data_IF_583094759814
#
_entry.id   IF_583094759814
#
_cell.length_a   1.000
_cell.length_b   1.000
_cell.length_c   1.000
_cell.angle_alpha   90.00
_cell.angle_beta   90.00
_cell.angle_gamma   90.00
#
_symmetry.space_group_name_H-M   'P 1'
#
loop_
_entity.id
_entity.type
_entity.pdbx_description
1 polymer ?
#
# COMPACT_ATOMS: atom_id res chain seq x y z
N UNK A 1 -9.77 23.11 10.04
CA UNK A 1 -10.57 22.18 9.54
C UNK A 1 -9.69 21.44 10.33
N UNK A 2 -8.96 20.84 9.42
CA UNK A 2 -7.62 19.77 9.55
C UNK A 2 -6.80 20.08 10.75
N UNK A 3 -6.78 21.09 11.04
CA UNK A 3 -6.10 21.62 12.32
C UNK A 3 -6.50 21.56 14.03
N UNK A 4 -8.03 21.29 13.71
CA UNK A 4 -8.78 20.91 14.62
C UNK A 4 -8.67 19.02 14.82
N UNK A 5 -8.26 18.92 13.75
CA UNK A 5 -8.71 17.33 13.76
C UNK A 5 -7.44 16.54 13.93
N UNK A 6 -6.37 17.00 13.88
CA UNK A 6 -4.54 17.02 14.04
C UNK A 6 -4.75 16.96 15.77
N UNK A 7 -5.31 18.70 16.22
CA UNK A 7 -5.66 18.64 17.77
C UNK A 7 -6.40 17.60 18.19
N UNK A 8 -7.57 17.14 17.70
CA UNK A 8 -8.32 16.26 18.64
C UNK A 8 -7.17 14.67 18.41
N UNK A 9 -6.47 14.58 17.47
CA UNK A 9 -5.52 13.37 17.43
C UNK A 9 -4.44 13.33 18.81
N UNK A 10 -4.16 14.61 19.25
CA UNK A 10 -3.90 14.99 20.55
C UNK A 10 -1.82 15.29 19.64
N UNK A 11 -2.15 15.95 18.09
CA UNK A 11 -0.51 15.84 17.27
C UNK A 11 -0.63 17.56 17.69
N UNK A 12 0.27 17.96 18.38
CA UNK A 12 0.52 19.73 18.77
C UNK A 12 1.29 20.61 17.71
N UNK A 13 2.13 19.72 17.11
CA UNK A 13 3.20 20.01 16.35
C UNK A 13 3.04 19.30 14.92
N UNK A 14 3.15 20.05 14.02
CA UNK A 14 3.31 20.12 12.25
C UNK A 14 3.51 21.07 11.90
N UNK A 15 4.16 20.72 10.76
CA UNK A 15 5.00 21.31 9.77
C UNK A 15 3.62 22.03 9.13
N UNK A 16 3.58 23.48 8.36
CA UNK A 16 2.66 24.38 8.10
C UNK A 16 1.87 23.52 6.47
N UNK A 17 3.16 22.70 5.81
CA UNK A 17 2.89 22.50 4.53
C UNK A 17 2.11 20.91 4.39
N UNK A 18 1.74 20.13 5.98
CA UNK A 18 1.44 18.72 6.24
C UNK A 18 -0.42 19.34 6.28
N UNK A 19 -0.95 20.49 6.74
CA UNK A 19 -2.33 20.23 6.50
C UNK A 19 -2.72 20.58 4.60
N UNK A 20 -2.58 21.14 4.04
CA UNK A 20 -1.83 21.41 2.02
C UNK A 20 -1.69 19.96 1.69
N UNK A 21 -1.28 19.27 2.33
CA UNK A 21 -0.57 18.05 1.37
C UNK A 21 -1.94 17.03 1.72
N UNK A 22 -2.66 16.85 2.79
CA UNK A 22 -3.81 16.30 3.16
C UNK A 22 -4.77 16.48 2.68
N UNK A 23 -4.85 18.07 2.17
CA UNK A 23 -6.51 18.36 1.38
C UNK A 23 -6.04 17.78 0.17
N UNK A 24 -4.80 17.81 -0.72
CA UNK A 24 -4.28 17.48 -2.17
C UNK A 24 -4.97 15.81 -2.08
N UNK A 25 -4.52 15.35 -1.18
CA UNK A 25 -4.52 13.83 -0.83
C UNK A 25 -5.60 13.33 -0.82
N UNK A 26 -6.86 14.45 0.13
CA UNK A 26 -8.16 14.06 -0.07
C UNK A 26 -9.35 14.27 -1.47
N UNK A 27 -8.43 15.23 -1.68
CA UNK A 27 -8.76 16.05 -3.25
C UNK A 27 -8.75 14.97 -4.58
N UNK A 28 -7.53 14.06 -4.48
CA UNK A 28 -7.15 13.08 -5.65
C UNK A 28 -7.97 11.71 -5.10
N UNK A 29 -7.99 11.61 -4.03
CA UNK A 29 -8.30 10.34 -3.84
C UNK A 29 -10.21 10.31 -3.91
N UNK A 30 -10.72 11.26 -3.66
CA UNK A 30 -12.48 11.25 -3.65
C UNK A 30 -12.57 11.59 -5.33
N UNK A 31 -11.52 12.27 -5.95
CA UNK A 31 -11.96 12.34 -7.66
C UNK A 31 -11.65 11.09 -8.23
N UNK A 32 -10.84 10.50 -7.72
CA UNK A 32 -10.06 8.43 -8.34
C UNK A 32 -11.44 7.89 -8.03
N UNK A 33 -12.13 7.99 -6.65
CA UNK A 33 -13.29 7.14 -6.14
C UNK A 33 -14.53 7.71 -7.31
N UNK A 34 -14.85 8.74 -7.18
CA UNK A 34 -16.14 9.50 -7.94
C UNK A 34 -16.03 9.19 -9.60
N UNK A 35 -15.01 8.96 -9.96
CA UNK A 35 -14.17 8.63 -11.47
C UNK A 35 -14.62 7.26 -12.00
N UNK A 36 -14.25 6.31 -10.66
CA UNK A 36 -14.73 4.86 -10.74
C UNK A 36 -16.19 4.53 -10.51
N UNK A 37 -16.70 5.35 -9.39
CA UNK A 37 -18.14 5.44 -9.35
C UNK A 37 -18.97 5.69 -10.05
N UNK A 38 -18.63 6.66 -11.40
CA UNK A 38 -19.12 6.83 -12.51
C UNK A 38 -19.02 5.92 -13.63
N UNK A 39 -18.22 5.09 -13.62
CA UNK A 39 -17.86 3.90 -14.67
C UNK A 39 -19.25 3.30 -14.02
N UNK A 40 -18.87 2.36 -12.50
CA UNK A 40 -19.66 1.79 -12.35
C UNK A 40 -21.36 1.78 -12.14
N UNK A 41 -21.43 3.39 -11.83
CA UNK A 41 -23.01 3.93 -12.13
C UNK A 41 -23.48 3.39 -13.75
N UNK A 42 -22.30 2.80 -14.48
CA UNK A 42 -23.54 2.53 -15.88
C UNK A 42 -23.82 1.34 -15.77
N UNK A 43 -23.07 0.78 -15.16
CA UNK A 43 -23.77 -0.85 -14.88
C UNK A 43 -24.76 -0.99 -14.14
N UNK A 44 -26.20 -1.82 -14.74
CA UNK A 44 -27.36 -1.95 -14.06
C UNK A 44 -27.54 -2.56 -12.70
N UNK A 45 -26.72 -3.79 -12.75
CA UNK A 45 -26.01 -4.61 -11.55
C UNK A 45 -26.39 -3.66 -10.24
N UNK A 46 -25.21 -2.46 -10.22
CA UNK A 46 -24.85 -1.77 -9.34
C UNK A 46 -25.76 -0.56 -8.68
N UNK A 47 -26.60 -0.49 -9.72
CA UNK A 47 -27.60 0.74 -9.54
C UNK A 47 -29.20 0.26 -9.22
N UNK A 48 -29.43 -1.10 -9.35
CA UNK A 48 -30.43 -2.03 -8.79
C UNK A 48 -30.18 -2.57 -7.69
N UNK A 49 -28.91 -2.85 -7.28
CA UNK A 49 -28.50 -3.62 -5.95
C UNK A 49 -29.37 -3.05 -4.56
N UNK A 50 -30.49 -4.04 -4.59
CA UNK A 50 -31.36 -3.62 -3.44
C UNK A 50 -32.30 -2.86 -3.45
N UNK A 51 -32.81 -2.50 -4.44
CA UNK A 51 -34.01 -2.64 -4.85
C UNK A 51 -34.80 -3.74 -5.35
N UNK A 52 -36.07 -4.45 -4.56
CA UNK A 52 -36.31 -5.87 -4.66
C UNK A 52 -36.69 -5.90 -6.08
N UNK A 53 -36.52 -7.36 -6.57
CA UNK A 53 -36.96 -7.50 -8.13
C UNK A 53 -38.55 -7.63 -7.96
N UNK A 54 -39.44 -6.12 -8.31
CA UNK A 54 -40.52 -6.05 -8.70
C UNK A 54 -40.74 -7.42 -9.99
N UNK A 55 -41.26 -8.23 -9.89
CA UNK A 55 -42.03 -9.26 -10.97
C UNK A 55 -42.70 -8.63 -11.81
N UNK A 56 -42.51 -7.04 -12.26
CA UNK A 56 -43.21 -6.70 -12.84
C UNK A 56 -42.89 -5.40 -13.49
N UNK A 57 -41.12 -5.54 -13.61
CA UNK A 57 -40.61 -4.53 -14.63
C UNK A 57 -40.43 -5.81 -16.00
N UNK A 58 -41.36 -5.81 -16.65
CA UNK A 58 -40.86 -6.01 -17.80
C UNK A 58 -40.68 -5.87 -18.93
N UNK A 59 -39.05 -6.15 -19.46
CA UNK A 59 -38.29 -5.61 -20.88
C UNK A 59 -39.07 -4.01 -21.37
N UNK A 60 -38.83 -2.86 -19.85
CA UNK A 60 -39.28 -1.79 -20.19
C UNK A 60 -37.75 -0.45 -20.13
N UNK A 61 -37.35 -0.24 -21.18
CA UNK A 61 -36.10 0.83 -21.31
C UNK A 61 -34.79 0.56 -20.31
N UNK A 62 -34.42 -0.53 -21.37
CA UNK A 62 -32.80 0.13 -20.61
C UNK A 62 -32.41 1.26 -21.30
N UNK A 63 -32.30 2.45 -19.71
CA UNK A 63 -32.07 3.78 -20.39
C UNK A 63 -30.12 3.67 -20.02
N UNK A 64 -29.82 3.39 -21.11
CA UNK A 64 -28.65 3.82 -21.57
C UNK A 64 -28.03 4.75 -20.81
N UNK A 65 -27.60 4.94 -19.90
CA UNK A 65 -27.13 6.57 -19.91
C UNK A 65 -25.94 7.39 -20.67
N UNK A 66 -26.53 7.40 -21.54
CA UNK A 66 -25.56 8.05 -22.84
C UNK A 66 -26.63 9.19 -23.66
N UNK A 67 -26.38 10.53 -22.89
CA UNK A 67 -26.80 11.66 -23.63
C UNK A 67 -27.91 12.03 -22.88
N UNK A 68 -27.21 13.00 -22.07
CA UNK A 68 -27.85 14.62 -21.36
C UNK A 68 -28.67 14.40 -19.98
N UNK A 69 -28.66 13.24 -19.00
CA UNK A 69 -29.11 13.21 -17.94
C UNK A 69 -27.71 13.48 -17.20
N UNK A 70 -27.60 14.51 -15.76
CA UNK A 70 -26.92 14.59 -14.65
C UNK A 70 -26.29 12.94 -14.33
N UNK A 71 -24.79 13.15 -14.31
CA UNK A 71 -24.50 12.20 -13.76
C UNK A 71 -24.69 11.19 -12.75
N UNK A 72 -25.73 10.42 -12.24
CA UNK A 72 -26.21 10.02 -11.00
C UNK A 72 -25.53 8.91 -10.74
N UNK A 73 -24.34 9.28 -9.52
CA UNK A 73 -23.34 8.38 -8.76
C UNK A 73 -24.67 7.97 -7.54
N UNK A 74 -24.50 6.86 -8.09
CA UNK A 74 -25.48 5.90 -6.29
C UNK A 74 -24.59 5.58 -5.33
N UNK A 75 -25.27 5.80 -4.32
CA UNK A 75 -24.37 5.50 -2.85
C UNK A 75 -23.94 4.10 -3.10
N UNK A 76 -24.48 3.37 -3.92
CA UNK A 76 -23.84 1.92 -3.86
C UNK A 76 -22.94 1.54 -4.88
N UNK A 77 -22.89 2.18 -6.16
CA UNK A 77 -21.47 2.75 -6.41
C UNK A 77 -20.13 2.92 -5.81
N UNK A 78 -20.89 4.25 -5.19
CA UNK A 78 -19.41 4.70 -4.24
C UNK A 78 -18.82 4.00 -3.32
N UNK A 79 -19.63 2.86 -2.49
CA UNK A 79 -19.29 2.31 -1.56
C UNK A 79 -18.56 0.86 -2.18
N UNK A 80 -18.92 0.77 -3.20
CA UNK A 80 -17.99 -0.39 -4.54
C UNK A 80 -16.78 0.25 -4.55
N UNK A 81 -16.83 1.09 -5.32
CA UNK A 81 -15.47 1.87 -5.85
C UNK A 81 -14.31 2.28 -4.51
N UNK A 82 -15.11 2.31 -3.52
CA UNK A 82 -14.39 2.13 -1.99
C UNK A 82 -13.65 1.00 -1.57
N UNK A 83 -14.43 -0.03 -1.39
CA UNK A 83 -14.16 -1.66 -1.43
C UNK A 83 -13.19 -1.92 -2.08
N UNK A 84 -13.47 -2.02 -3.92
CA UNK A 84 -12.24 -2.07 -4.86
C UNK A 84 -10.71 -1.54 -3.99
N UNK A 85 -11.06 -0.13 -4.26
CA UNK A 85 -9.92 0.20 -4.22
C UNK A 85 -8.66 -0.15 -2.62
N UNK A 86 -9.55 -0.34 -1.65
CA UNK A 86 -9.33 -0.82 -0.14
C UNK A 86 -8.23 -1.85 -0.24
N UNK A 87 -8.77 -2.72 -1.01
CA UNK A 87 -8.30 -4.22 -1.16
C UNK A 87 -6.35 -3.59 -1.05
N UNK A 88 -6.04 -2.79 -2.04
CA UNK A 88 -4.74 -2.88 -2.15
C UNK A 88 -3.43 -1.45 -1.91
N UNK A 89 -4.99 -0.38 -1.78
CA UNK A 89 -4.14 1.01 -1.33
C UNK A 89 -3.98 1.37 -0.02
N UNK A 90 -4.93 0.58 0.77
CA UNK A 90 -4.81 1.25 2.19
C UNK A 90 -4.58 -0.23 3.47
N UNK A 91 -3.53 -0.16 3.92
CA UNK A 91 -3.38 -0.90 4.85
C UNK A 91 -4.21 -0.64 6.06
N UNK A 92 -5.00 -1.52 5.78
CA UNK A 92 -6.22 -1.91 6.62
C UNK A 92 -7.57 -2.35 6.30
N UNK A 93 -7.87 -2.24 4.76
CA UNK A 93 -9.14 -2.14 4.08
C UNK A 93 -9.77 -3.50 4.15
N UNK A 94 -10.76 -3.52 4.31
CA UNK A 94 -12.05 -3.89 5.07
C UNK A 94 -11.55 -5.57 6.39
N UNK A 95 -11.25 -5.05 6.89
CA UNK A 95 -11.12 -6.23 8.56
C UNK A 95 -9.78 -6.38 8.98
N UNK A 96 -8.51 -6.37 8.37
CA UNK A 96 -7.42 -6.52 8.23
C UNK A 96 -6.54 -6.40 6.73
N UNK A 97 -6.24 -5.39 6.54
CA UNK A 97 -5.50 -4.75 5.49
C UNK A 97 -3.69 -4.79 6.29
N UNK A 98 -3.44 -5.45 7.39
CA UNK A 98 -2.41 -5.68 8.03
C UNK A 98 -2.97 -7.31 8.00
N UNK A 99 -1.97 -7.87 7.19
CA UNK A 99 -1.73 -9.33 7.25
C UNK A 99 -2.57 -9.66 8.35
N UNK A 100 -3.89 -10.72 7.96
CA UNK A 100 -4.96 -11.08 9.33
C UNK A 100 -4.09 -11.35 10.51
N UNK A 101 -4.36 -11.29 11.58
CA UNK A 101 -3.24 -12.26 12.97
C UNK A 101 -3.33 -13.78 12.95
N UNK A 102 -4.71 -14.12 12.62
CA UNK A 102 -4.82 -15.72 12.17
C UNK A 102 -3.48 -15.85 11.01
N UNK A 103 -3.36 -15.37 10.12
CA UNK A 103 -2.85 -15.81 8.94
C UNK A 103 -0.91 -15.39 9.38
N UNK A 104 -0.94 -14.76 10.33
CA UNK A 104 0.37 -14.00 10.71
C UNK A 104 0.68 -15.20 12.32
N UNK A 105 -0.36 -15.58 12.69
CA UNK A 105 -0.60 -16.77 13.95
C UNK A 105 0.06 -18.06 12.97
N UNK A 106 -0.46 -18.41 11.90
CA UNK A 106 -0.22 -19.48 11.06
C UNK A 106 1.03 -19.85 10.19
N UNK A 107 1.61 -18.57 9.72
CA UNK A 107 2.93 -18.31 9.34
C UNK A 107 4.23 -18.41 10.56
N UNK A 108 4.00 -18.09 11.61
CA UNK A 108 4.76 -17.64 12.90
C UNK A 108 5.01 -19.21 12.94
N UNK A 109 3.46 -19.92 13.21
CA UNK A 109 4.11 -21.80 13.43
C UNK A 109 4.46 -22.23 12.57
N UNK A 110 4.44 -22.18 10.92
CA UNK A 110 5.54 -22.64 10.51
C UNK A 110 6.81 -22.08 10.27
N UNK A 111 7.31 -21.28 10.72
CA UNK A 111 8.16 -20.39 10.59
C UNK A 111 8.91 -21.27 11.94
N UNK A 112 8.46 -21.16 12.77
CA UNK A 112 9.04 -21.56 14.44
C UNK A 112 9.43 -23.12 14.48
N UNK A 113 8.82 -23.66 13.62
CA UNK A 113 8.41 -25.04 13.65
C UNK A 113 10.25 -25.65 13.40
N UNK A 114 10.95 -24.66 12.89
CA UNK A 114 12.68 -25.23 13.07
C UNK A 114 13.42 -24.64 14.20
N UNK A 115 13.51 -25.85 14.90
CA UNK A 115 14.88 -25.41 16.15
C UNK A 115 15.65 -24.42 16.00
N UNK A 116 16.00 -23.66 16.71
CA UNK A 116 16.77 -22.93 16.78
C UNK A 116 18.67 -23.63 16.42
N UNK A 117 19.67 -22.47 15.55
CA UNK A 117 20.93 -23.04 15.73
C UNK A 117 21.21 -23.32 16.84
N UNK A 118 21.99 -24.32 17.10
CA UNK A 118 23.39 -24.35 18.72
C UNK A 118 24.16 -23.44 18.59
N UNK A 119 24.15 -22.99 19.76
CA UNK A 119 25.46 -21.68 19.59
C UNK A 119 26.30 -22.23 20.85
N UNK A 120 27.78 -22.12 20.09
CA UNK A 120 28.43 -22.61 21.59
C UNK A 120 29.02 -21.63 22.41
N UNK A 121 28.59 -22.57 23.49
CA UNK A 121 28.53 -21.37 24.80
C UNK A 121 29.98 -20.20 24.91
N UNK A 122 31.29 -21.18 24.63
CA UNK A 122 32.76 -20.20 24.71
C UNK A 122 32.85 -19.44 23.42
N UNK A 123 32.22 -18.80 22.36
CA UNK A 123 31.68 -17.94 21.60
C UNK A 123 31.56 -16.60 22.14
N UNK A 124 32.57 -15.66 22.61
CA UNK A 124 32.26 -14.18 22.99
C UNK A 124 32.37 -13.28 21.56
N UNK A 125 30.98 -13.09 20.90
CA UNK A 125 31.27 -12.23 19.71
C UNK A 125 30.15 -12.30 18.92
N UNK A 126 30.14 -11.53 17.71
CA UNK A 126 29.05 -12.01 16.79
C UNK A 126 29.55 -12.79 15.76
N UNK A 127 28.44 -14.02 15.24
CA UNK A 127 29.36 -14.58 14.29
C UNK A 127 28.26 -13.87 13.05
N UNK A 128 29.25 -13.92 12.04
CA UNK A 128 28.91 -13.38 10.88
C UNK A 128 28.60 -14.61 9.86
N UNK A 129 27.35 -14.41 8.85
CA UNK A 129 27.38 -15.79 7.79
C UNK A 129 28.69 -15.68 7.22
N UNK A 130 28.82 -16.83 6.11
CA UNK A 130 30.13 -17.38 5.30
C UNK A 130 30.01 -15.91 4.56
N UNK A 131 31.55 -15.84 4.21
CA UNK A 131 32.54 -14.66 3.62
C UNK A 131 31.51 -14.38 2.25
N UNK A 132 30.93 -15.30 1.56
CA UNK A 132 30.44 -15.15 0.40
C UNK A 132 29.10 -14.41 0.41
N UNK A 133 28.21 -14.28 1.98
CA UNK A 133 26.83 -13.47 2.06
C UNK A 133 27.74 -12.58 2.75
N UNK A 134 28.71 -12.09 3.28
CA UNK A 134 29.01 -10.75 3.80
C UNK A 134 29.31 -9.37 2.89
N UNK A 135 28.58 -8.68 2.87
CA UNK A 135 28.66 -7.26 1.99
C UNK A 135 30.45 -6.71 2.63
N UNK A 136 31.33 -7.38 1.62
CA UNK A 136 32.86 -6.58 2.48
C UNK A 136 33.28 -5.51 1.97
N UNK A 137 31.75 -4.53 2.16
CA UNK A 137 32.84 -2.98 2.17
C UNK A 137 33.39 -2.28 0.68
N UNK A 138 34.09 -3.61 -0.09
CA UNK A 138 34.63 -3.28 -1.46
C UNK A 138 33.65 -2.60 -2.68
N UNK A 139 34.06 -2.06 -3.16
CA UNK A 139 33.22 -1.32 -4.14
C UNK A 139 33.68 -2.44 -5.44
N UNK A 140 32.27 -2.55 -6.33
CA UNK A 140 32.27 -3.29 -7.58
C UNK A 140 33.47 -3.46 -8.19
N UNK A 141 34.44 -4.46 -8.03
CA UNK A 141 35.75 -4.65 -8.92
C UNK A 141 36.66 -3.34 -8.94
N UNK A 142 36.73 -2.76 -8.29
CA UNK A 142 37.35 -1.58 -8.46
C UNK A 142 38.47 -1.77 -7.32
N UNK A 143 38.35 -2.58 -6.29
CA UNK A 143 39.72 -2.88 -5.77
C UNK A 143 41.25 -2.80 -6.34
N UNK A 144 41.46 -3.86 -7.74
CA UNK A 144 42.25 -3.61 -8.33
C UNK A 144 42.63 -2.51 -9.17
N UNK A 145 41.66 -1.76 -9.48
CA UNK A 145 42.13 -0.14 -10.01
C UNK A 145 42.49 0.60 -8.75
N UNK A 146 42.20 1.10 -7.21
CA UNK A 146 42.29 1.71 -6.41
C UNK A 146 43.85 1.04 -5.73
N UNK A 147 44.28 -0.18 -5.95
CA UNK A 147 45.41 -0.61 -5.97
C UNK A 147 46.59 -0.35 -6.87
N UNK A 148 46.20 -0.23 -8.45
CA UNK A 148 47.22 -0.02 -9.61
C UNK A 148 47.32 1.92 -9.35
N UNK A 149 46.22 2.53 -9.50
CA UNK A 149 46.59 4.30 -8.62
C UNK A 149 47.58 4.58 -7.81
N UNK A 150 47.78 3.58 -7.08
CA UNK A 150 48.57 3.88 -5.62
C UNK A 150 49.93 3.25 -5.75
N UNK A 151 50.53 2.35 -6.72
CA UNK A 151 51.52 1.82 -7.09
C UNK A 151 52.19 2.59 -8.18
N UNK A 152 51.90 3.70 -8.64
CA UNK A 152 52.75 4.59 -9.94
C UNK A 152 53.28 5.63 -9.56
N UNK A 153 53.05 5.93 -8.29
CA UNK A 153 53.40 7.09 -7.30
C UNK A 153 54.54 7.16 -6.49
N UNK A 154 55.14 5.61 -6.25
CA UNK A 154 56.36 5.34 -5.72
C UNK A 154 57.42 5.32 -6.69
N UNK A 155 57.08 5.26 -7.75
CA UNK A 155 58.42 4.53 -9.01
C UNK A 155 58.73 5.94 -9.32
N UNK A 156 59.40 6.59 -9.47
CA UNK A 156 60.23 7.69 -9.18
C UNK A 156 61.18 8.25 -8.76
N UNK A 157 61.85 8.26 -7.98
CA UNK A 157 62.78 9.00 -7.25
C UNK A 157 63.76 8.46 -6.75
#
# INVERSE_FOLDING_TARGET
MIELLLTSQGVTAYESRVPLLLLDFAYRHTSSILNDALHLSADPYTTHAGSKPSASAGAGAASIPGTGGDATVSANAVKLAIAARLSYQFRGGAGAGGMSKDWLQDLAKEHNRVALPKVAPNEWGVRLPSERFVLSGTSWGLKDMWEEAGMDEDSDD
#
